data_IF_889673630497
#
_entry.id   IF_889673630497
#
_cell.length_a   1.000
_cell.length_b   1.000
_cell.length_c   1.000
_cell.angle_alpha   90.00
_cell.angle_beta   90.00
_cell.angle_gamma   90.00
#
_symmetry.space_group_name_H-M   'P 1'
#
loop_
_entity.id
_entity.type
_entity.pdbx_description
1 polymer ?
#
# COMPACT_ATOMS: atom_id res chain seq x y z
N UNK A 1 -5.60 -45.29 49.70
CA UNK A 1 -4.50 -45.33 49.51
C UNK A 1 -4.06 -46.20 47.88
N UNK A 2 -3.79 -46.07 47.07
CA UNK A 2 -2.99 -45.20 47.11
C UNK A 2 -2.33 -44.71 45.23
N UNK A 3 -2.20 -43.67 44.97
CA UNK A 3 -1.36 -43.25 43.59
C UNK A 3 -1.37 -44.58 42.11
N UNK A 4 -1.56 -44.21 41.48
CA UNK A 4 -1.05 -42.50 40.17
C UNK A 4 0.00 -42.77 39.80
N UNK A 5 0.24 -42.87 38.59
CA UNK A 5 1.49 -42.28 37.58
C UNK A 5 1.31 -42.92 36.15
N UNK A 6 1.69 -41.81 35.61
CA UNK A 6 2.25 -41.61 33.92
C UNK A 6 2.27 -42.07 33.18
N UNK A 7 1.86 -42.18 32.04
CA UNK A 7 3.07 -41.53 30.92
C UNK A 7 3.01 -41.69 29.60
N UNK A 8 2.13 -40.60 28.65
CA UNK A 8 2.88 -40.09 27.67
C UNK A 8 3.55 -41.23 26.21
N UNK A 9 2.73 -40.83 25.15
CA UNK A 9 3.40 -39.98 23.87
C UNK A 9 2.55 -40.21 23.09
N UNK A 10 1.29 -39.16 22.21
CA UNK A 10 1.62 -38.56 21.33
C UNK A 10 1.70 -39.78 19.87
N UNK A 11 0.73 -39.38 18.88
CA UNK A 11 0.98 -38.28 17.98
C UNK A 11 -0.50 -37.94 16.86
N UNK A 12 -1.22 -37.31 16.95
CA UNK A 12 -2.18 -37.14 15.63
C UNK A 12 -1.59 -36.47 14.63
N UNK A 13 -2.10 -37.31 13.78
CA UNK A 13 -2.20 -36.42 12.60
C UNK A 13 -3.12 -36.08 11.72
N UNK A 14 -3.17 -34.82 11.87
CA UNK A 14 -4.19 -33.68 11.42
C UNK A 14 -3.22 -32.64 10.68
N UNK A 15 -3.64 -32.61 9.02
CA UNK A 15 -3.18 -31.99 7.92
C UNK A 15 -4.00 -31.42 7.35
N UNK A 16 -4.98 -30.46 7.97
CA UNK A 16 -4.95 -29.40 7.45
C UNK A 16 -4.58 -28.65 6.24
N UNK A 17 -4.13 -28.66 4.82
CA UNK A 17 -3.67 -27.69 4.36
C UNK A 17 -4.56 -26.40 4.22
N UNK A 18 -4.50 -25.27 5.28
CA UNK A 18 -4.84 -23.74 5.17
C UNK A 18 -3.68 -23.61 4.22
N UNK A 19 -3.99 -23.25 2.61
CA UNK A 19 -3.40 -22.25 2.13
C UNK A 19 -3.50 -20.85 2.00
N UNK A 20 -3.11 -20.11 2.64
CA UNK A 20 -3.52 -18.95 1.84
C UNK A 20 -3.65 -18.33 0.59
N UNK A 21 -4.46 -17.29 0.74
CA UNK A 21 -4.56 -16.61 -0.81
C UNK A 21 -3.25 -16.42 -0.83
N UNK A 22 -2.34 -16.82 -1.91
CA UNK A 22 -0.89 -16.25 -2.66
C UNK A 22 -1.70 -15.57 -3.66
N UNK A 23 -1.89 -14.14 -3.15
CA UNK A 23 -1.48 -13.06 -4.19
C UNK A 23 -0.31 -13.40 -5.35
N UNK A 24 -0.98 -14.07 -6.44
CA UNK A 24 0.03 -14.90 -7.22
C UNK A 24 1.72 -14.49 -7.52
N UNK A 25 2.53 -14.71 -6.56
CA UNK A 25 3.36 -14.86 -6.77
C UNK A 25 3.80 -15.81 -8.25
N UNK A 26 3.71 -15.86 -9.42
CA UNK A 26 3.84 -16.38 -10.10
C UNK A 26 5.19 -17.07 -9.72
N UNK A 27 5.27 -18.73 -9.88
CA UNK A 27 6.63 -18.93 -9.85
C UNK A 27 7.63 -18.63 -10.41
N UNK A 28 8.88 -18.51 -9.69
CA UNK A 28 9.99 -17.70 -10.33
C UNK A 28 10.57 -18.74 -11.95
N UNK A 29 9.97 -18.77 -13.14
CA UNK A 29 10.71 -19.03 -13.93
C UNK A 29 12.20 -18.43 -14.54
N UNK A 30 13.51 -18.77 -14.72
CA UNK A 30 14.53 -17.79 -15.01
C UNK A 30 14.09 -16.94 -16.46
N UNK A 31 13.99 -17.52 -17.23
CA UNK A 31 14.28 -17.08 -18.58
C UNK A 31 13.10 -16.44 -19.31
N UNK A 32 11.47 -17.09 -18.40
CA UNK A 32 10.73 -16.20 -18.72
C UNK A 32 10.13 -14.79 -17.73
N UNK A 33 11.27 -14.82 -16.35
CA UNK A 33 10.72 -14.04 -16.21
C UNK A 33 12.24 -12.50 -16.16
N UNK A 34 13.13 -12.95 -16.96
CA UNK A 34 13.86 -11.99 -17.33
C UNK A 34 13.76 -11.22 -18.55
N UNK A 35 12.85 -12.27 -19.32
CA UNK A 35 12.23 -11.53 -20.84
C UNK A 35 11.06 -10.61 -20.54
N UNK A 36 10.30 -10.96 -19.45
CA UNK A 36 9.48 -9.81 -18.74
C UNK A 36 9.25 -8.97 -18.42
N UNK A 37 10.55 -8.80 -17.52
CA UNK A 37 11.59 -8.29 -16.82
C UNK A 37 12.04 -7.35 -17.96
N UNK A 38 12.71 -7.55 -18.73
CA UNK A 38 13.08 -6.49 -19.77
C UNK A 38 12.19 -5.52 -20.69
N UNK A 39 10.81 -6.46 -20.99
CA UNK A 39 9.47 -6.02 -21.51
C UNK A 39 9.32 -4.53 -20.22
N UNK A 40 8.98 -5.11 -19.15
CA UNK A 40 8.84 -4.06 -18.20
C UNK A 40 9.78 -2.67 -18.20
N UNK A 41 11.09 -3.11 -17.99
CA UNK A 41 11.84 -2.05 -18.38
C UNK A 41 11.43 -1.22 -19.53
N UNK A 42 11.44 -1.81 -20.62
CA UNK A 42 11.27 -1.28 -21.97
C UNK A 42 10.03 -0.14 -21.92
N UNK A 43 8.98 -0.97 -21.49
CA UNK A 43 7.37 -0.21 -21.20
C UNK A 43 7.92 1.15 -20.15
N UNK A 44 8.72 0.92 -19.02
CA UNK A 44 8.73 1.90 -18.12
C UNK A 44 9.44 3.11 -18.88
N UNK A 45 10.74 2.78 -20.09
CA UNK A 45 11.43 3.91 -20.93
C UNK A 45 10.78 4.48 -22.10
N UNK A 46 9.76 3.77 -22.80
CA UNK A 46 8.73 4.40 -23.25
C UNK A 46 7.92 5.33 -22.42
N UNK A 47 7.69 5.08 -21.32
CA UNK A 47 6.82 6.07 -21.01
C UNK A 47 7.37 7.57 -20.56
N UNK A 48 8.70 7.13 -19.82
CA UNK A 48 9.90 8.26 -19.00
C UNK A 48 10.25 8.64 -20.39
N UNK A 49 9.93 8.40 -21.59
CA UNK A 49 10.57 9.11 -22.80
C UNK A 49 9.83 9.56 -23.63
N UNK A 50 8.44 9.63 -23.28
CA UNK A 50 7.49 10.49 -23.70
C UNK A 50 7.06 11.36 -22.92
N UNK A 51 6.81 11.10 -21.48
CA UNK A 51 7.39 11.82 -20.76
C UNK A 51 8.32 13.63 -21.06
N UNK A 52 9.60 12.46 -21.31
CA UNK A 52 10.64 13.92 -21.23
C UNK A 52 10.77 14.78 -22.69
N UNK A 53 9.89 13.98 -23.61
CA UNK A 53 9.90 14.47 -24.69
C UNK A 53 8.69 15.58 -24.95
N UNK A 54 8.08 15.95 -23.90
CA UNK A 54 6.54 16.84 -23.28
C UNK A 54 5.64 16.45 -23.94
N UNK A 55 5.43 15.00 -24.59
CA UNK A 55 4.32 14.28 -24.90
C UNK A 55 3.70 13.07 -23.51
N UNK A 56 2.72 13.57 -23.12
CA UNK A 56 2.50 12.69 -21.66
C UNK A 56 1.35 11.89 -22.26
N UNK A 57 0.63 12.46 -23.08
CA UNK A 57 -0.31 11.51 -23.59
C UNK A 57 0.55 10.31 -24.42
N UNK A 58 0.88 10.44 -25.33
CA UNK A 58 1.61 9.32 -25.56
C UNK A 58 2.18 8.33 -24.50
N UNK A 59 2.85 8.37 -23.17
CA UNK A 59 3.48 7.69 -22.56
C UNK A 59 2.09 6.88 -21.59
N UNK A 60 1.05 7.17 -21.56
CA UNK A 60 -0.04 6.49 -20.89
C UNK A 60 -0.54 5.30 -21.29
N UNK A 61 -0.08 4.76 -22.17
CA UNK A 61 -0.64 3.34 -22.92
C UNK A 61 0.68 2.36 -22.31
N UNK A 62 1.75 2.73 -22.49
CA UNK A 62 3.31 2.43 -22.06
C UNK A 62 3.26 2.08 -20.60
N UNK A 63 2.65 3.27 -20.18
CA UNK A 63 2.56 3.01 -18.38
C UNK A 63 1.93 2.46 -18.03
N UNK A 64 0.49 2.56 -18.47
CA UNK A 64 -0.71 1.40 -17.92
C UNK A 64 -0.23 -0.26 -18.03
N UNK A 65 0.82 -0.63 -19.29
CA UNK A 65 1.08 -1.98 -19.57
C UNK A 65 2.05 -2.52 -18.55
N UNK A 66 3.15 -1.05 -18.59
CA UNK A 66 4.31 -1.37 -17.44
C UNK A 66 3.40 -1.64 -16.19
N UNK A 67 2.79 -0.89 -15.35
CA UNK A 67 2.47 -1.05 -13.79
C UNK A 67 1.49 -2.70 -13.97
N UNK A 68 0.70 -3.26 -15.03
CA UNK A 68 0.21 -4.15 -15.20
C UNK A 68 1.42 -5.55 -14.98
N UNK A 69 2.10 -5.30 -15.52
CA UNK A 69 3.16 -6.27 -15.67
C UNK A 69 4.09 -6.21 -14.54
N UNK A 70 4.51 -4.98 -13.56
CA UNK A 70 4.89 -5.04 -12.90
C UNK A 70 4.40 -5.55 -11.60
N UNK A 71 3.12 -5.15 -11.48
CA UNK A 71 2.12 -5.89 -10.26
C UNK A 71 2.37 -7.57 -11.05
N UNK A 72 2.24 -8.17 -11.75
CA UNK A 72 2.11 -9.84 -12.40
C UNK A 72 3.92 -9.86 -11.76
N UNK A 73 4.52 -9.70 -11.72
CA UNK A 73 6.30 -9.69 -11.68
C UNK A 73 6.81 -9.64 -10.17
N UNK A 74 6.26 -9.03 -9.45
CA UNK A 74 6.81 -8.26 -8.69
C UNK A 74 5.81 -7.96 -7.57
N UNK A 75 4.67 -7.86 -7.77
CA UNK A 75 3.49 -7.41 -6.65
C UNK A 75 3.10 -6.21 -6.42
N UNK A 76 2.18 -6.06 -5.72
CA UNK A 76 1.34 -4.69 -5.96
C UNK A 76 2.17 -4.03 -4.94
N UNK A 77 3.04 -4.12 -4.05
CA UNK A 77 3.71 -3.26 -3.14
C UNK A 77 5.48 -3.07 -3.31
N UNK A 78 5.87 -4.04 -4.19
CA UNK A 78 7.21 -3.49 -5.10
C UNK A 78 7.20 -2.51 -5.36
N UNK A 79 8.67 -1.93 -5.00
CA UNK A 79 9.26 -0.57 -5.08
C UNK A 79 9.04 -0.35 -6.78
N UNK A 80 9.04 -1.61 -8.05
CA UNK A 80 9.55 -1.13 -9.04
C UNK A 80 7.95 -1.01 -9.59
N UNK A 81 6.73 -1.63 -9.19
CA UNK A 81 5.54 -1.82 -9.42
C UNK A 81 5.10 -0.38 -9.02
N UNK A 82 5.44 0.21 -7.45
CA UNK A 82 5.30 1.72 -7.50
C UNK A 82 5.92 2.33 -7.52
N UNK A 83 6.50 2.70 -8.49
CA UNK A 83 7.63 3.45 -9.52
C UNK A 83 6.66 3.66 -10.53
N UNK A 84 6.49 2.62 -11.44
CA UNK A 84 5.46 2.15 -12.35
C UNK A 84 3.66 2.98 -12.38
N UNK A 85 3.39 2.71 -10.91
CA UNK A 85 1.99 3.54 -10.75
C UNK A 85 2.51 4.76 -10.41
N UNK A 86 3.31 5.43 -10.16
CA UNK A 86 3.93 6.79 -9.59
C UNK A 86 3.69 7.64 -11.89
N UNK A 87 4.47 6.71 -12.32
CA UNK A 87 4.87 7.30 -13.59
C UNK A 87 3.89 7.46 -14.41
N UNK A 88 2.58 6.11 -14.32
CA UNK A 88 1.21 6.48 -14.56
C UNK A 88 0.43 8.17 -13.90
N UNK A 89 0.90 7.89 -13.02
CA UNK A 89 0.52 8.98 -12.18
C UNK A 89 0.22 10.26 -13.10
N UNK A 90 1.57 10.67 -13.09
CA UNK A 90 2.04 11.63 -13.83
C UNK A 90 2.14 11.83 -14.92
N UNK A 91 1.47 11.14 -16.04
CA UNK A 91 0.77 10.89 -17.20
C UNK A 91 -0.89 11.38 -17.33
N UNK A 92 -1.51 11.00 -16.02
CA UNK A 92 -2.47 11.10 -16.22
C UNK A 92 -3.06 12.65 -15.35
N UNK A 93 -2.02 13.12 -14.87
CA UNK A 93 -1.96 14.35 -14.07
C UNK A 93 -2.22 15.54 -15.09
N UNK A 94 -0.90 15.37 -16.09
CA UNK A 94 -0.21 16.37 -17.13
C UNK A 94 -1.91 16.35 -18.43
N UNK A 95 -2.69 14.99 -18.48
CA UNK A 95 -3.61 15.00 -19.10
C UNK A 95 -5.06 15.08 -18.74
N UNK A 96 -5.02 15.56 -17.48
CA UNK A 96 -6.07 15.92 -16.75
C UNK A 96 -7.31 15.31 -16.46
N UNK A 97 -6.18 13.75 -16.52
CA UNK A 97 -6.70 12.39 -16.00
C UNK A 97 -7.08 12.73 -13.96
N UNK A 98 -7.50 13.65 -13.30
CA UNK A 98 -7.20 13.66 -11.94
C UNK A 98 -6.97 12.90 -11.19
N UNK A 99 -8.69 12.54 -11.14
CA UNK A 99 -9.34 11.40 -10.30
C UNK A 99 -8.34 10.54 -10.70
N UNK A 100 -8.15 9.50 -11.61
CA UNK A 100 -7.47 8.61 -11.60
C UNK A 100 -5.92 8.62 -11.17
N UNK A 101 -4.70 9.30 -11.46
CA UNK A 101 -3.71 10.08 -10.56
C UNK A 101 -3.92 10.09 -9.35
N UNK A 102 -5.09 11.12 -8.79
CA UNK A 102 -5.24 10.66 -7.53
C UNK A 102 -4.72 9.43 -6.53
N UNK A 103 -5.49 8.96 -7.02
CA UNK A 103 -5.91 6.82 -6.94
C UNK A 103 -4.35 6.78 -6.92
N UNK A 104 -3.97 6.70 -7.72
CA UNK A 104 -2.40 6.21 -8.05
C UNK A 104 -1.37 6.73 -6.98
N UNK A 105 -1.34 8.14 -6.63
CA UNK A 105 -0.47 8.24 -5.82
C UNK A 105 -0.70 8.03 -3.76
N UNK A 106 -1.96 7.86 -4.32
CA UNK A 106 -2.62 7.56 -2.61
C UNK A 106 -1.91 6.46 -3.10
N UNK A 107 -2.33 5.35 -3.38
CA UNK A 107 -1.62 3.89 -4.08
C UNK A 107 -0.35 4.14 -3.24
N UNK A 108 0.71 4.20 -4.11
CA UNK A 108 2.07 4.99 -4.03
C UNK A 108 2.32 5.36 -2.30
N UNK A 109 1.81 5.94 -1.82
CA UNK A 109 2.29 6.98 -0.54
C UNK A 109 1.55 5.78 0.74
N UNK A 110 0.49 5.41 0.39
CA UNK A 110 -0.02 4.47 1.45
C UNK A 110 1.10 3.09 1.18
N UNK A 111 0.82 2.88 0.27
CA UNK A 111 1.88 1.28 0.29
C UNK A 111 3.48 1.52 0.62
N UNK A 112 4.00 2.87 0.71
CA UNK A 112 5.69 2.75 0.54
C UNK A 112 5.52 3.44 2.52
N UNK A 113 4.12 4.18 2.93
CA UNK A 113 4.45 4.21 4.12
C UNK A 113 4.28 3.06 5.02
N UNK A 114 3.44 1.97 4.35
CA UNK A 114 2.93 0.74 5.27
C UNK A 114 4.33 0.04 5.03
N UNK A 115 4.99 -0.22 4.21
CA UNK A 115 6.15 -1.46 3.72
C UNK A 115 7.63 -0.66 4.51
N UNK A 116 7.64 0.84 4.52
CA UNK A 116 9.29 1.35 4.53
C UNK A 116 8.89 2.26 5.74
N UNK A 117 7.80 2.84 6.38
CA UNK A 117 7.59 4.04 7.49
C UNK A 117 7.93 5.10 7.60
N UNK A 118 7.53 6.09 7.56
CA UNK A 118 7.10 7.39 7.68
C UNK A 118 8.75 8.19 7.51
N UNK A 119 9.75 7.94 7.52
CA UNK A 119 11.18 8.91 7.16
C UNK A 119 11.73 8.16 6.42
N UNK A 120 11.24 7.10 5.70
CA UNK A 120 11.68 6.62 4.48
C UNK A 120 11.53 6.94 3.05
N UNK A 121 13.01 7.76 2.69
CA UNK A 121 13.10 8.48 1.60
C UNK A 121 12.27 8.34 0.03
N UNK A 122 11.52 6.97 -0.14
CA UNK A 122 10.51 6.68 -0.73
C UNK A 122 9.15 6.96 -0.54
N UNK A 123 8.85 6.93 0.81
CA UNK A 123 7.79 7.55 1.26
C UNK A 123 7.61 8.61 1.16
N UNK A 124 9.16 9.67 2.11
CA UNK A 124 9.19 11.19 1.97
C UNK A 124 8.81 11.60 0.40
N UNK A 125 8.91 11.12 -1.42
CA UNK A 125 9.03 11.11 -1.92
C UNK A 125 7.50 11.23 -2.57
N UNK A 126 6.85 9.61 -2.27
CA UNK A 126 5.45 9.76 -3.06
C UNK A 126 4.28 11.07 -1.71
N UNK A 127 4.86 11.20 -0.39
CA UNK A 127 4.06 12.13 0.22
C UNK A 127 4.40 13.52 -0.68
N UNK A 128 4.81 14.35 -1.34
CA UNK A 128 5.60 15.08 -2.21
C UNK A 128 5.09 15.38 -3.31
N UNK A 129 4.79 14.10 -3.53
CA UNK A 129 4.29 13.99 -4.94
C UNK A 129 2.78 13.84 -4.75
N UNK A 130 2.12 13.80 -3.80
CA UNK A 130 0.54 13.50 -3.35
C UNK A 130 0.23 14.95 -2.84
N UNK A 131 1.19 15.77 -2.31
CA UNK A 131 1.03 17.42 -1.52
C UNK A 131 0.89 18.32 -3.00
N UNK A 132 1.78 17.95 -3.94
CA UNK A 132 2.08 19.02 -5.40
C UNK A 132 1.05 18.58 -5.96
N UNK A 133 0.46 17.39 -6.19
CA UNK A 133 -0.94 17.08 -6.73
C UNK A 133 -1.60 17.76 -6.13
N UNK A 134 -2.40 17.95 -4.92
CA UNK A 134 -2.97 19.15 -4.06
C UNK A 134 -2.97 20.27 -4.74
N UNK A 135 -1.74 20.87 -3.99
CA UNK A 135 -1.93 22.53 -4.04
C UNK A 135 -1.96 22.98 -5.45
N UNK A 136 -1.12 21.89 -6.59
CA UNK A 136 -1.56 22.67 -8.15
C UNK A 136 -2.91 21.98 -8.26
N UNK A 137 -3.92 21.79 -7.85
CA UNK A 137 -5.44 21.50 -7.66
C UNK A 137 -6.26 22.74 -7.01
N UNK A 138 -5.46 23.45 -6.06
CA UNK A 138 -5.81 24.23 -4.69
C UNK A 138 -6.92 23.48 -4.02
N UNK A 139 -6.38 22.87 -3.54
CA UNK A 139 -7.11 21.28 -2.85
C UNK A 139 -6.69 21.61 -1.13
N UNK A 140 -6.32 22.65 -0.52
CA UNK A 140 -5.79 23.06 0.56
C UNK A 140 -6.15 22.13 1.53
N UNK A 141 -7.29 21.92 1.60
CA UNK A 141 -8.45 20.43 2.22
C UNK A 141 -8.08 19.35 2.43
N UNK A 142 -6.95 18.89 1.52
CA UNK A 142 -5.83 17.89 1.46
C UNK A 142 -4.69 17.86 1.89
N UNK A 143 -4.54 18.77 0.72
CA UNK A 143 -2.49 19.12 1.34
C UNK A 143 -2.30 19.35 2.13
N UNK A 144 -3.15 20.36 3.44
CA UNK A 144 -2.47 20.59 4.38
C UNK A 144 -2.04 19.69 5.56
N UNK A 145 -3.33 18.71 5.78
CA UNK A 145 -2.94 17.64 6.47
C UNK A 145 -1.43 16.73 6.12
N UNK A 146 -1.04 16.55 5.00
CA UNK A 146 -0.39 15.52 4.40
C UNK A 146 1.02 16.74 4.46
N UNK A 147 1.29 18.19 4.01
CA UNK A 147 2.18 18.80 4.34
C UNK A 147 2.76 18.83 5.61
N UNK A 148 1.83 18.91 6.63
CA UNK A 148 2.03 19.21 8.07
C UNK A 148 2.67 17.84 8.03
N UNK A 149 2.18 16.21 8.13
CA UNK A 149 2.86 15.22 7.96
C UNK A 149 3.88 15.13 7.44
N UNK A 150 4.47 15.80 6.45
CA UNK A 150 5.55 15.88 5.60
C UNK A 150 6.63 16.24 6.71
N UNK A 151 6.01 17.61 7.02
CA UNK A 151 7.38 18.29 7.83
C UNK A 151 7.56 18.13 8.68
N UNK A 152 7.05 16.99 9.91
CA UNK A 152 7.44 16.74 10.66
C UNK A 152 8.28 15.33 10.83
N UNK A 153 8.18 14.84 9.58
CA UNK A 153 9.14 13.82 8.93
C UNK A 153 10.41 14.21 8.37
N UNK A 154 10.66 15.76 8.03
CA UNK A 154 11.46 16.15 7.26
C UNK A 154 12.60 16.98 8.22
N UNK A 155 11.54 17.44 9.20
CA UNK A 155 12.31 17.73 10.47
C UNK A 155 13.20 17.29 11.32
N UNK A 156 12.87 15.63 11.87
CA UNK A 156 14.06 14.57 11.99
C UNK A 156 14.80 14.21 11.41
N UNK A 157 14.32 13.83 9.85
CA UNK A 157 15.54 13.49 8.70
C UNK A 157 16.34 14.32 8.39
N UNK A 158 16.07 15.40 8.47
CA UNK A 158 16.59 16.81 7.22
C UNK A 158 17.35 18.05 7.96
N UNK A 159 16.27 17.97 9.05
CA UNK A 159 16.45 19.16 10.42
C UNK A 159 15.41 20.41 10.22
N UNK A 160 15.04 21.15 10.51
CA UNK A 160 13.89 22.40 10.53
C UNK A 160 14.48 23.71 9.43
N UNK A 161 15.59 23.79 9.31
CA UNK A 161 16.20 24.41 8.34
C UNK A 161 16.49 24.10 7.07
N UNK A 162 15.85 23.40 6.60
CA UNK A 162 16.25 22.35 5.23
C UNK A 162 14.68 22.96 4.40
N UNK A 163 15.33 23.41 2.79
CA UNK A 163 14.42 23.35 2.20
C UNK A 163 13.36 22.85 1.96
N UNK A 164 13.25 21.79 2.34
CA UNK A 164 12.23 20.27 2.07
C UNK A 164 11.12 21.00 3.37
N UNK A 165 11.81 20.70 4.05
CA UNK A 165 11.04 21.75 5.76
C UNK A 165 10.16 23.13 5.64
N UNK A 166 11.13 24.06 5.24
CA UNK A 166 10.34 25.03 4.91
C UNK A 166 9.56 25.51 3.86
N UNK A 167 9.78 24.22 2.46
CA UNK A 167 8.65 24.37 1.66
C UNK A 167 7.25 24.13 2.21
N UNK A 168 7.49 22.96 2.95
CA UNK A 168 5.69 22.20 3.52
C UNK A 168 5.38 23.20 4.96
N UNK A 169 6.40 24.16 5.65
CA UNK A 169 6.15 25.18 6.26
C UNK A 169 5.14 26.07 5.62
N UNK A 170 5.80 27.09 4.34
CA UNK A 170 5.01 27.50 3.42
C UNK A 170 3.71 26.85 2.97
N UNK A 171 3.68 26.02 2.55
CA UNK A 171 2.59 24.87 2.07
C UNK A 171 1.49 25.32 3.10
N UNK A 172 1.79 24.70 4.72
CA UNK A 172 0.71 25.13 5.83
C UNK A 172 0.69 26.37 5.97
N UNK A 173 1.66 27.07 6.03
CA UNK A 173 0.91 28.46 6.54
C UNK A 173 0.32 29.57 5.54
N UNK A 174 0.04 29.21 4.19
CA UNK A 174 -0.18 29.63 2.88
C UNK A 174 -2.01 29.49 2.97
N UNK A 175 -2.21 27.98 3.64
CA UNK A 175 -3.63 27.51 3.90
C UNK A 175 -4.64 28.71 4.39
N UNK A 176 -5.41 28.67 3.76
CA UNK A 176 -6.60 29.55 4.98
C UNK A 176 -6.52 28.63 6.56
N UNK A 177 -6.65 29.10 7.55
CA UNK A 177 -7.37 28.74 8.79
C UNK A 177 -9.02 28.05 8.15
N UNK A 178 -9.15 27.35 7.43
CA UNK A 178 -10.14 26.36 7.00
C UNK A 178 -10.53 25.85 8.68
N UNK A 179 -11.02 26.15 9.65
CA UNK A 179 -11.72 26.05 10.11
C UNK A 179 -12.48 24.03 10.44
N UNK A 180 -11.28 23.16 10.56
CA UNK A 180 -11.65 22.16 10.97
C UNK A 180 -12.73 20.88 9.60
N UNK A 181 -12.36 20.21 9.05
CA UNK A 181 -12.25 18.67 9.01
C UNK A 181 -11.66 17.87 8.35
N UNK A 182 -10.77 16.85 8.70
CA UNK A 182 -10.75 15.93 8.42
C UNK A 182 -9.13 15.22 9.07
N UNK A 183 -9.50 14.55 9.94
CA UNK A 183 -8.13 13.59 10.20
C UNK A 183 -6.66 13.31 9.42
N UNK A 184 -5.95 13.70 9.37
CA UNK A 184 -5.11 12.88 8.25
C UNK A 184 -5.14 11.53 8.27
N UNK A 185 -4.68 10.55 6.91
CA UNK A 185 -5.57 9.47 7.19
C UNK A 185 -4.31 8.55 8.00
N UNK A 186 -5.77 8.26 8.56
CA UNK A 186 -5.08 6.89 9.65
C UNK A 186 -3.98 6.38 9.15
N UNK A 187 -2.90 6.06 10.19
CA UNK A 187 -1.97 4.98 9.64
C UNK A 187 -2.67 3.65 9.62
N UNK A 188 -2.39 2.44 8.38
CA UNK A 188 -3.51 1.68 8.13
C UNK A 188 -3.28 0.87 9.96
N UNK A 189 -4.50 0.60 10.36
CA UNK A 189 -4.68 -0.03 12.03
C UNK A 189 -3.99 -1.37 11.88
N UNK A 190 -2.70 -1.59 12.64
CA UNK A 190 -2.26 -2.75 12.73
C UNK A 190 -3.35 -4.07 13.01
N UNK A 191 -3.23 -4.99 11.77
CA UNK A 191 -4.07 -5.99 12.31
C UNK A 191 -3.55 -6.69 13.97
N UNK A 192 -4.81 -6.15 14.39
CA UNK A 192 -5.12 -6.88 16.17
C UNK A 192 -5.60 -8.60 15.63
N UNK A 193 -4.81 -8.77 15.42
CA UNK A 193 -5.69 -10.25 15.66
C UNK A 193 -6.71 -10.76 16.74
N UNK A 194 -7.71 -10.33 16.45
CA UNK A 194 -8.83 -11.11 17.77
C UNK A 194 -9.04 -12.25 18.24
N UNK A 195 -8.07 -12.50 18.53
CA UNK A 195 -7.87 -13.98 19.53
C UNK A 195 -9.28 -13.05 20.60
N UNK A 196 -10.10 -13.73 19.98
CA UNK A 196 -11.70 -13.95 21.29
C UNK A 196 -12.51 -14.98 20.93
N UNK A 197 -11.97 -15.82 22.19
CA UNK A 197 -12.92 -17.37 22.25
C UNK A 197 -14.21 -17.02 22.32
N UNK A 198 -15.45 -17.20 21.33
CA UNK A 198 -16.66 -17.42 21.45
C UNK A 198 -16.87 -19.27 22.09
N UNK A 199 -17.11 -19.20 23.15
CA UNK A 199 -16.96 -20.04 23.99
C UNK A 199 -18.73 -20.72 23.93
N UNK A 200 -18.81 -21.56 22.73
CA UNK A 200 -20.43 -21.80 22.62
C UNK A 200 -20.52 -23.25 23.67
N UNK A 201 -21.48 -23.40 23.97
CA UNK A 201 -22.03 -24.43 25.10
C UNK A 201 -22.49 -25.72 24.20
N UNK A 202 -22.20 -27.02 24.78
CA UNK A 202 -23.00 -27.66 23.91
C UNK A 202 -23.94 -28.25 23.71
N UNK A 203 -24.85 -28.42 22.42
CA UNK A 203 -26.19 -28.45 22.40
C UNK A 203 -27.05 -29.96 23.59
N UNK A 204 -27.90 -30.41 24.21
CA UNK A 204 -28.11 -30.96 25.07
C UNK A 204 -28.79 -32.19 24.02
N UNK A 205 -27.91 -33.24 24.19
CA UNK A 205 -28.65 -34.80 23.69
C UNK A 205 -30.32 -34.97 24.14
N UNK A 206 -31.24 -35.13 24.15
CA UNK A 206 -32.35 -34.80 23.78
C UNK A 206 -32.46 -36.87 23.90
N UNK A 207 -32.94 -37.46 24.93
CA UNK A 207 -33.51 -38.78 25.35
C UNK A 207 -34.54 -39.02 24.29
N UNK A 208 -34.30 -39.83 23.48
CA UNK A 208 -35.34 -40.92 22.69
C UNK A 208 -35.36 -42.30 23.15
N UNK A 209 -36.54 -42.36 24.61
CA UNK A 209 -36.44 -43.40 24.97
C UNK A 209 -38.16 -43.84 24.13
N UNK A 210 -37.81 -44.69 23.66
CA UNK A 210 -39.62 -45.07 22.96
C UNK A 210 -39.17 -46.72 22.38
N UNK A 211 -38.92 -47.71 23.42
CA UNK A 211 -39.99 -48.95 23.17
C UNK A 211 -41.58 -49.16 22.47
N UNK A 212 -41.07 -50.41 22.50
CA UNK A 212 -42.08 -51.02 22.11
C UNK A 212 -42.09 -51.99 20.39
N UNK A 213 -42.85 -53.38 20.21
CA UNK A 213 -43.18 -54.36 21.16
C UNK A 213 -42.44 -55.63 20.95
#
# INVERSE_FOLDING_TARGET
>A
MTGGRTGWILRSALLLCLTPPLHAQAPYVPDVTEAREKEWRKLVAASQAAYASGKPADGIDPARKGLTLADDLFGPDDPRTLISANDLALHLESTGHYREAEGLYRRVFDSYLRTRGEDDPNSQLALENLVDFYVARNRPDAAGPLADYALRSFRRTTGAGSARSQRMERIVAAMPKLATSAPPPSPPEAVRQEDDVEKMPPPAMESTDENRP
#
